data_IF_099329582156
#
_entry.id   IF_099329582156
#
_cell.length_a   1.000
_cell.length_b   1.000
_cell.length_c   1.000
_cell.angle_alpha   90.00
_cell.angle_beta   90.00
_cell.angle_gamma   90.00
#
_symmetry.space_group_name_H-M   'P 1'
#
loop_
_entity.id
_entity.type
_entity.pdbx_description
1 polymer ?
#
# COMPACT_ATOMS: atom_id res chain seq x y z
N UNK A 1 6.13 -14.67 -4.45
CA UNK A 1 5.64 -13.07 -4.21
C UNK A 1 5.36 -12.67 -3.44
N UNK A 2 5.83 -11.19 -3.52
CA UNK A 2 5.27 -10.52 -1.91
C UNK A 2 3.96 -10.74 -1.42
N UNK A 3 2.91 -10.71 -2.52
CA UNK A 3 1.44 -10.85 -1.96
C UNK A 3 0.83 -12.06 -1.28
N UNK A 4 1.82 -13.37 -1.39
CA UNK A 4 2.04 -14.83 -0.88
C UNK A 4 1.90 -14.75 0.51
N UNK A 5 2.55 -13.76 1.14
CA UNK A 5 3.50 -13.17 2.49
C UNK A 5 1.48 -13.62 3.72
N UNK A 6 0.35 -12.98 3.11
CA UNK A 6 -0.25 -12.97 4.01
C UNK A 6 -0.98 -14.52 3.97
N UNK A 7 -0.50 -15.50 4.56
CA UNK A 7 -1.42 -16.54 4.74
C UNK A 7 -2.20 -16.72 6.26
N UNK A 8 -2.92 -17.66 6.12
CA UNK A 8 -3.48 -17.56 6.96
C UNK A 8 -3.06 -17.32 8.69
N UNK A 9 -2.39 -18.01 8.83
CA UNK A 9 -1.32 -17.96 10.18
C UNK A 9 -0.69 -16.75 10.21
N UNK A 10 -0.44 -15.64 8.97
CA UNK A 10 0.06 -14.76 9.02
C UNK A 10 -0.64 -13.24 9.46
N UNK A 11 -2.32 -13.74 8.62
CA UNK A 11 -3.23 -12.76 9.06
C UNK A 11 -3.79 -12.88 10.65
N UNK A 12 -3.80 -13.77 11.36
CA UNK A 12 -4.05 -14.56 12.54
C UNK A 12 -3.20 -13.69 13.75
N UNK A 13 -1.88 -13.90 13.00
CA UNK A 13 -0.63 -12.78 13.90
C UNK A 13 -0.78 -11.05 14.18
N UNK A 14 -1.28 -10.94 12.79
CA UNK A 14 -1.85 -9.28 12.74
C UNK A 14 -3.01 -8.55 13.47
N UNK A 15 -3.81 -9.71 13.51
CA UNK A 15 -5.72 -9.48 13.78
C UNK A 15 -5.59 -9.94 15.21
N UNK A 16 -4.42 -10.79 16.06
CA UNK A 16 -4.69 -11.03 17.50
C UNK A 16 -3.50 -10.49 18.22
N UNK A 17 -2.56 -9.59 17.65
CA UNK A 17 -1.91 -9.17 18.30
C UNK A 17 -1.31 -7.26 18.52
N UNK A 18 -1.58 -6.89 16.86
CA UNK A 18 -1.47 -5.46 16.51
C UNK A 18 -2.95 -4.71 16.47
N UNK A 19 -2.54 -3.43 17.09
CA UNK A 19 -3.70 -2.53 16.87
C UNK A 19 -3.43 -1.48 15.74
N UNK A 20 -2.47 -1.63 14.96
CA UNK A 20 -2.15 -0.98 13.83
C UNK A 20 -1.00 -1.71 12.88
N UNK A 21 -0.42 -1.71 11.60
CA UNK A 21 0.84 -1.82 10.99
C UNK A 21 0.63 -1.17 9.71
N UNK A 22 1.73 -1.10 9.59
CA UNK A 22 2.37 -0.18 7.95
C UNK A 22 2.81 -1.90 6.85
N UNK A 23 2.29 -1.91 5.83
CA UNK A 23 2.91 -2.41 4.84
C UNK A 23 3.34 -1.69 3.24
N UNK A 24 4.40 -1.68 2.92
CA UNK A 24 5.02 -1.06 1.64
C UNK A 24 4.94 -2.30 0.84
N UNK A 25 4.19 -2.03 -0.27
CA UNK A 25 3.59 -3.06 -1.27
C UNK A 25 4.23 -2.40 -2.80
N UNK A 26 4.91 -3.45 -3.80
CA UNK A 26 5.16 -3.44 -4.84
C UNK A 26 4.72 -3.82 -6.04
N UNK A 27 5.08 -3.43 -7.25
CA UNK A 27 4.56 -4.51 -8.46
C UNK A 27 2.76 -3.89 -8.46
N UNK A 28 2.34 -2.84 -8.13
CA UNK A 28 1.00 -2.20 -8.27
C UNK A 28 0.47 -1.86 -9.29
N UNK A 29 1.44 -1.66 -10.68
CA UNK A 29 1.17 -1.64 -11.92
C UNK A 29 1.60 -2.93 -12.80
N UNK A 30 0.83 -3.35 -13.64
CA UNK A 30 0.55 -4.59 -14.27
C UNK A 30 1.93 -4.46 -15.54
N UNK A 31 2.03 -3.42 -16.23
CA UNK A 31 2.61 -2.50 -17.44
C UNK A 31 3.89 -2.63 -16.69
N UNK A 32 5.26 -2.93 -17.65
CA UNK A 32 6.72 -2.94 -17.62
C UNK A 32 7.18 -1.96 -18.26
N UNK A 33 7.20 -0.76 -18.45
CA UNK A 33 7.64 0.32 -19.28
C UNK A 33 8.94 0.13 -19.99
N UNK A 34 9.71 0.40 -21.20
CA UNK A 34 10.84 -0.03 -21.54
C UNK A 34 11.71 0.78 -20.65
N UNK A 35 12.77 0.26 -20.22
CA UNK A 35 13.83 0.47 -19.00
C UNK A 35 13.52 -0.02 -17.75
N UNK A 36 12.27 -0.11 -17.34
CA UNK A 36 12.17 -1.15 -16.34
C UNK A 36 12.90 -2.23 -15.44
N UNK A 37 13.82 -2.25 -14.55
CA UNK A 37 14.28 -3.13 -14.38
C UNK A 37 13.61 -4.02 -13.58
N UNK A 38 12.62 -5.24 -13.75
CA UNK A 38 11.53 -5.92 -12.65
C UNK A 38 12.45 -6.92 -11.72
N UNK A 39 12.49 -6.85 -10.43
CA UNK A 39 13.28 -7.48 -9.63
C UNK A 39 12.25 -8.97 -10.55
N UNK A 40 12.86 -9.98 -10.26
CA UNK A 40 12.69 -11.73 -10.60
C UNK A 40 11.39 -12.03 -9.46
N UNK A 41 11.19 -11.29 -8.29
CA UNK A 41 10.68 -11.54 -7.43
C UNK A 41 8.82 -10.90 -7.57
N UNK A 42 9.38 -9.68 -7.80
CA UNK A 42 8.27 -8.67 -8.06
C UNK A 42 7.22 -9.25 -9.15
N UNK A 43 7.91 -9.93 -10.44
CA UNK A 43 7.75 -9.98 -12.09
C UNK A 43 6.05 -10.74 -11.78
N UNK A 44 5.93 -11.80 -10.44
CA UNK A 44 5.00 -12.53 -10.59
C UNK A 44 3.79 -11.87 -10.19
N UNK A 45 3.86 -10.72 -9.43
CA UNK A 45 3.25 -10.03 -8.94
C UNK A 45 2.48 -9.12 -10.61
N UNK A 46 3.16 -8.64 -11.31
CA UNK A 46 2.73 -8.00 -12.39
C UNK A 46 2.08 -8.63 -13.28
N UNK A 47 2.08 -10.14 -13.84
CA UNK A 47 1.61 -11.42 -14.00
C UNK A 47 0.30 -11.84 -13.91
N UNK A 48 0.08 -11.43 -12.46
CA UNK A 48 -1.16 -11.98 -11.41
C UNK A 48 -2.13 -10.72 -11.04
N UNK A 49 -2.47 -9.99 -11.56
CA UNK A 49 -3.41 -9.03 -10.75
C UNK A 49 -4.57 -9.44 -10.22
N UNK A 50 -5.07 -10.57 -10.00
CA UNK A 50 -5.90 -11.19 -9.52
C UNK A 50 -5.65 -11.63 -7.81
N UNK A 51 -4.37 -11.95 -7.98
CA UNK A 51 -3.19 -12.03 -6.61
C UNK A 51 -3.09 -10.78 -6.17
N UNK A 52 -2.44 -9.38 -6.50
CA UNK A 52 -2.70 -8.20 -6.05
C UNK A 52 -4.25 -8.08 -5.26
N UNK A 53 -5.20 -7.96 -6.46
CA UNK A 53 -6.85 -7.74 -5.68
C UNK A 53 -7.36 -8.95 -4.37
N UNK A 54 -6.85 -10.06 -4.46
CA UNK A 54 -7.35 -10.98 -3.55
C UNK A 54 -6.23 -10.96 -2.36
N UNK A 55 -4.72 -9.78 -2.33
CA UNK A 55 -4.33 -9.72 -1.36
C UNK A 55 -4.73 -8.40 -0.44
N UNK A 56 -6.00 -7.35 -1.12
CA UNK A 56 -6.39 -6.69 -0.49
C UNK A 56 -7.66 -6.77 -0.05
N UNK A 57 -8.25 -7.37 -0.19
CA UNK A 57 -9.44 -8.03 -0.09
C UNK A 57 -9.10 -8.98 1.47
N UNK A 58 -8.35 -9.80 1.34
CA UNK A 58 -7.90 -10.10 2.83
C UNK A 58 -7.45 -9.01 3.75
N UNK A 59 -7.27 -7.78 3.39
CA UNK A 59 -6.72 -7.14 4.26
C UNK A 59 -8.00 -5.92 4.62
N UNK A 60 -8.55 -6.23 3.70
CA UNK A 60 -9.91 -5.16 3.82
C UNK A 60 -11.26 -6.15 4.64
N UNK A 61 -10.81 -7.22 5.02
CA UNK A 61 -11.69 -7.71 6.18
C UNK A 61 -11.84 -7.81 7.53
N UNK A 62 -10.68 -7.19 7.76
CA UNK A 62 -10.19 -7.06 9.28
C UNK A 62 -9.21 -5.80 9.86
N UNK A 63 -9.33 -5.43 8.38
CA UNK A 63 -8.85 -3.71 9.19
C UNK A 63 -9.13 -2.81 7.95
N UNK A 64 -9.38 -1.97 8.15
CA UNK A 64 -9.18 -0.34 7.80
C UNK A 64 -8.08 0.13 7.14
N UNK A 65 -8.22 0.67 6.04
CA UNK A 65 -6.84 1.63 5.25
C UNK A 65 -6.92 3.13 5.94
N UNK A 66 -5.95 3.57 7.00
CA UNK A 66 -6.00 4.60 7.75
C UNK A 66 -5.04 5.80 6.50
N UNK A 67 -4.48 5.47 6.58
CA UNK A 67 -3.11 6.13 5.51
C UNK A 67 -2.77 5.52 4.52
N UNK A 68 -2.55 6.27 3.33
CA UNK A 68 -1.77 6.11 2.67
C UNK A 68 -0.50 6.75 1.96
N UNK A 69 0.73 6.62 1.69
CA UNK A 69 1.73 7.44 1.30
C UNK A 69 2.22 6.39 0.17
N UNK A 70 2.98 7.41 -0.94
CA UNK A 70 3.07 7.04 -2.09
C UNK A 70 4.84 6.91 -2.39
N UNK A 71 5.46 5.66 -2.70
CA UNK A 71 7.12 5.89 -2.46
C UNK A 71 7.61 6.61 -3.77
N UNK A 72 8.21 7.77 -3.59
CA UNK A 72 8.52 8.62 -4.19
C UNK A 72 9.75 8.32 -5.37
N UNK A 73 10.72 7.11 -4.24
CA UNK A 73 12.07 6.49 -5.08
C UNK A 73 11.73 5.63 -6.15
N UNK A 74 10.85 4.62 -6.31
CA UNK A 74 9.92 3.82 -7.45
C UNK A 74 9.57 4.68 -8.71
N UNK A 75 9.58 3.97 -9.74
CA UNK A 75 9.01 4.56 -11.01
C UNK A 75 6.84 5.03 -11.07
N UNK A 76 7.08 4.96 -12.10
CA UNK A 76 5.54 5.78 -12.37
C UNK A 76 5.14 5.36 -13.33
N UNK A 77 3.90 4.84 -13.40
CA UNK A 77 3.38 4.62 -15.03
C UNK A 77 2.19 5.16 -15.03
N UNK A 78 1.67 6.51 -16.28
CA UNK A 78 0.13 7.05 -16.11
C UNK A 78 0.23 7.52 -14.74
N UNK A 79 0.97 8.29 -14.37
CA UNK A 79 0.92 9.04 -12.71
C UNK A 79 0.54 7.99 -11.39
N UNK A 80 0.54 6.82 -11.91
CA UNK A 80 0.70 5.67 -10.69
C UNK A 80 1.61 5.33 -10.55
N UNK A 81 1.76 5.15 -8.98
CA UNK A 81 3.18 5.10 -8.33
C UNK A 81 2.94 3.41 -8.40
N UNK A 82 4.26 2.82 -8.72
CA UNK A 82 4.27 1.24 -8.84
C UNK A 82 4.52 0.67 -7.35
N UNK A 83 4.35 1.59 -6.02
CA UNK A 83 4.61 1.06 -4.65
C UNK A 83 4.52 2.06 -3.95
N UNK A 84 3.28 1.62 -2.74
CA UNK A 84 2.19 2.43 -1.86
C UNK A 84 3.38 1.92 -0.97
N UNK A 85 2.93 3.04 0.74
CA UNK A 85 2.83 2.87 2.16
C UNK A 85 1.82 2.45 2.46
N UNK A 86 1.30 1.44 3.14
CA UNK A 86 -0.52 1.77 3.56
C UNK A 86 -0.46 1.01 4.83
N UNK A 87 -0.85 2.01 5.57
CA UNK A 87 -1.16 1.96 6.93
C UNK A 87 -2.55 1.46 7.61
N UNK A 88 -2.86 0.06 8.30
CA UNK A 88 -3.99 -0.02 8.65
C UNK A 88 -4.50 -0.09 10.03
N UNK A 89 -5.66 -0.16 10.33
CA UNK A 89 -6.16 -0.68 11.51
C UNK A 89 -6.87 -1.43 11.42
N UNK A 90 -6.64 -2.32 13.24
CA UNK A 90 -6.91 -3.63 13.18
C UNK A 90 -8.89 -3.58 14.20
N UNK A 91 -9.62 -3.79 13.30
CA UNK A 91 -11.05 -3.43 13.67
C UNK A 91 -11.22 -3.94 14.72
N UNK A 92 -10.51 -4.86 15.46
CA UNK A 92 -10.90 -5.90 16.58
C UNK A 92 -10.49 -4.93 17.62
N UNK A 93 -9.68 -4.07 17.42
CA UNK A 93 -9.12 -3.06 18.74
C UNK A 93 -9.77 -1.35 18.41
N UNK A 94 -10.16 -1.45 17.44
CA UNK A 94 -10.73 -0.12 16.94
C UNK A 94 -12.31 0.17 17.18
N UNK A 95 -13.06 0.42 17.60
CA UNK A 95 -14.69 0.75 17.46
C UNK A 95 -13.85 2.38 17.26
N UNK A 96 -15.11 2.17 16.29
CA UNK A 96 -15.11 3.29 15.10
C UNK A 96 -15.85 4.70 15.16
N UNK A 97 -14.82 5.06 16.15
CA UNK A 97 -15.11 6.52 16.96
C UNK A 97 -14.36 7.55 15.40
N UNK A 98 -15.32 8.21 14.95
CA UNK A 98 -15.31 9.58 13.67
C UNK A 98 -15.17 8.54 12.63
N UNK A 99 -15.14 9.03 11.62
CA UNK A 99 -14.92 8.69 10.15
C UNK A 99 -13.62 9.38 9.81
N UNK A 100 -12.37 8.72 9.50
CA UNK A 100 -11.29 9.17 8.59
C UNK A 100 -11.95 10.12 7.76
N UNK A 101 -11.17 11.58 8.02
CA UNK A 101 -11.22 12.41 6.96
C UNK A 101 -10.47 12.24 5.92
N UNK A 102 -10.91 11.17 4.89
CA UNK A 102 -9.96 11.26 3.96
C UNK A 102 -10.29 12.54 2.67
N UNK A 103 -10.79 13.77 3.22
CA UNK A 103 -10.47 15.14 2.25
C UNK A 103 -9.44 15.62 2.19
N UNK A 104 -8.27 15.33 3.04
CA UNK A 104 -6.91 15.44 2.72
C UNK A 104 -6.63 15.08 1.69
N UNK A 105 -5.35 16.03 0.68
CA UNK A 105 -4.69 15.63 -0.34
C UNK A 105 -3.42 14.77 0.50
N UNK A 106 -3.00 13.82 0.07
CA UNK A 106 -1.71 13.09 0.11
C UNK A 106 -0.63 13.19 -0.65
N UNK A 107 0.68 13.77 -0.13
CA UNK A 107 1.20 13.56 1.43
C UNK A 107 0.58 14.94 2.16
N UNK A 108 0.32 14.36 3.25
CA UNK A 108 -0.03 15.03 4.83
C UNK A 108 0.98 16.01 4.91
N UNK A 109 1.04 17.42 4.88
CA UNK A 109 1.88 18.17 5.18
C UNK A 109 2.20 17.64 6.96
N UNK A 110 3.27 17.92 7.34
CA UNK A 110 4.00 17.71 8.56
C UNK A 110 3.83 16.39 9.65
N UNK A 111 3.30 15.37 8.30
CA UNK A 111 2.94 14.03 9.04
C UNK A 111 4.07 12.64 7.42
N UNK A 112 3.42 13.49 6.39
CA UNK A 112 4.47 12.88 5.44
C UNK A 112 5.72 13.17 4.96
N UNK A 113 6.90 12.18 4.62
CA UNK A 113 8.14 12.90 3.60
C UNK A 113 8.25 11.77 2.89
N UNK A 114 8.76 12.67 1.74
CA UNK A 114 9.42 11.51 0.40
C UNK A 114 10.68 10.62 0.90
N UNK A 115 10.35 9.41 0.41
CA UNK A 115 11.11 8.24 0.43
C UNK A 115 12.70 8.86 0.23
N UNK A 116 12.75 9.11 -0.93
CA UNK A 116 14.05 9.26 -1.42
C UNK A 116 14.55 10.84 -1.14
N UNK A 117 15.57 11.41 -0.48
CA UNK A 117 16.14 12.88 -0.18
C UNK A 117 16.48 13.05 -1.99
N UNK A 118 15.66 14.96 -2.21
CA UNK A 118 15.99 15.49 -2.93
C UNK A 118 14.85 15.04 -3.98
N UNK A 119 14.23 14.17 -3.93
CA UNK A 119 12.70 14.47 -4.67
C UNK A 119 12.04 14.61 -4.91
N UNK A 120 11.01 15.07 -5.25
CA UNK A 120 9.37 15.94 -5.25
C UNK A 120 8.63 14.22 -4.64
N UNK A 121 7.77 14.73 -3.33
CA UNK A 121 6.78 13.54 -2.96
C UNK A 121 5.88 13.57 -4.05
N UNK A 122 5.09 12.57 -4.26
CA UNK A 122 3.96 12.00 -5.23
C UNK A 122 2.78 12.23 -4.50
N UNK A 123 1.85 13.91 -5.32
CA UNK A 123 0.50 13.72 -5.27
C UNK A 123 -0.46 12.48 -5.48
N UNK A 124 -0.78 12.18 -4.41
CA UNK A 124 -2.18 11.34 -4.33
C UNK A 124 -3.11 12.33 -4.88
N UNK A 125 -3.43 12.72 -5.95
CA UNK A 125 -4.69 13.87 -6.41
C UNK A 125 -5.90 12.68 -6.63
N UNK A 126 -5.87 11.73 -7.38
CA UNK A 126 -6.86 10.90 -7.49
C UNK A 126 -7.40 9.53 -6.44
N UNK A 127 -6.61 9.95 -5.17
CA UNK A 127 -7.06 8.60 -4.14
C UNK A 127 -7.58 10.10 -3.31
N UNK A 128 -9.37 10.01 -3.33
CA UNK A 128 -10.44 10.79 -2.46
C UNK A 128 -11.60 9.49 -2.23
#
# INVERSE_FOLDING_TARGET
CEYDWLTRENLAILTENFGQFTVEVHSLIEEVPEGWDVEPQLKEAKENPNKVLRFFQKLASDFKLWHIHANNHSPRYVDFPDSLELTFLNLNFYEESEGIDFSSNYPIDGLDEPNYNGRKDYILDWWK
#
